data_IF_932557871609
#
_entry.id   IF_932557871609
#
_cell.length_a   1.000
_cell.length_b   1.000
_cell.length_c   1.000
_cell.angle_alpha   90.00
_cell.angle_beta   90.00
_cell.angle_gamma   90.00
#
_symmetry.space_group_name_H-M   'P 1'
#
loop_
_entity.id
_entity.type
_entity.pdbx_description
1 polymer ?
#
# COMPACT_ATOMS: atom_id res chain seq x y z
N UNK A 1 -1.76 -1.29 15.72
CA UNK A 1 -1.52 -1.43 14.20
C UNK A 1 0.20 -1.26 14.25
N UNK A 2 0.67 -0.27 14.81
CA UNK A 2 2.35 0.05 14.83
C UNK A 2 3.10 -1.49 15.76
N UNK A 3 2.27 -1.68 16.75
CA UNK A 3 3.21 -3.31 16.85
C UNK A 3 3.20 -4.40 16.07
N UNK A 4 2.33 -4.52 15.24
CA UNK A 4 1.56 -5.54 14.71
C UNK A 4 2.94 -5.26 13.28
N UNK A 5 2.97 -4.07 12.43
CA UNK A 5 3.56 -4.12 11.17
C UNK A 5 5.03 -4.31 11.94
N UNK A 6 5.35 -3.94 12.93
CA UNK A 6 6.99 -3.63 13.23
C UNK A 6 7.36 -5.42 13.97
N UNK A 7 6.36 -5.93 13.94
CA UNK A 7 6.46 -7.48 14.68
C UNK A 7 6.50 -8.29 12.74
N UNK A 8 6.24 -7.78 11.72
CA UNK A 8 5.85 -8.73 10.85
C UNK A 8 7.23 -9.04 10.20
N UNK A 9 7.56 -10.16 9.24
CA UNK A 9 8.94 -9.88 8.54
C UNK A 9 9.91 -8.84 7.88
N UNK A 10 10.57 -8.20 7.81
CA UNK A 10 11.16 -7.56 6.74
C UNK A 10 10.84 -7.39 5.80
N UNK A 11 10.90 -8.76 5.08
CA UNK A 11 10.35 -8.98 3.57
C UNK A 11 8.53 -8.14 3.40
N UNK A 12 7.83 -8.02 4.71
CA UNK A 12 6.19 -7.97 4.01
C UNK A 12 6.50 -6.17 3.86
N UNK A 13 7.58 -5.41 4.39
CA UNK A 13 7.76 -3.63 4.59
C UNK A 13 7.93 -3.71 3.09
N UNK A 14 8.94 -4.23 2.56
CA UNK A 14 9.54 -4.02 1.11
C UNK A 14 7.97 -4.46 -0.15
N UNK A 15 7.44 -5.83 0.58
CA UNK A 15 6.15 -5.91 -0.23
C UNK A 15 5.10 -4.60 0.37
N UNK A 16 4.96 -4.28 1.09
CA UNK A 16 3.91 -3.01 1.32
C UNK A 16 4.47 -1.63 0.50
N UNK A 17 5.24 -1.45 0.63
CA UNK A 17 6.15 -0.56 -0.41
C UNK A 17 6.18 -0.49 -1.84
N UNK A 18 6.19 -1.74 -2.60
CA UNK A 18 5.76 -1.85 -3.87
C UNK A 18 4.19 -2.12 -4.36
N UNK A 19 3.73 -2.60 -3.58
CA UNK A 19 2.25 -2.77 -3.79
C UNK A 19 1.45 -1.43 -3.57
N UNK A 20 2.19 -0.24 -2.55
CA UNK A 20 1.32 1.00 -2.61
C UNK A 20 2.19 1.59 -3.51
N UNK A 21 3.57 1.78 -4.31
CA UNK A 21 3.98 1.74 -5.35
C UNK A 21 3.22 1.73 -6.63
N UNK A 22 2.99 0.68 -7.06
CA UNK A 22 2.31 0.50 -8.00
C UNK A 22 0.85 0.90 -7.88
N UNK A 23 0.04 1.00 -6.59
CA UNK A 23 -1.48 1.69 -6.73
C UNK A 23 -1.24 2.76 -6.87
N UNK A 24 -0.57 3.86 -6.02
CA UNK A 24 -0.44 5.11 -6.54
C UNK A 24 0.21 5.51 -8.03
N UNK A 25 0.91 4.69 -8.41
CA UNK A 25 1.39 4.69 -10.52
C UNK A 25 0.52 4.25 -10.62
N UNK A 26 -0.09 3.01 -10.74
CA UNK A 26 -1.68 3.32 -11.11
C UNK A 26 -2.85 4.32 -11.36
N UNK A 27 -3.01 4.87 -10.55
CA UNK A 27 -4.15 5.86 -10.04
C UNK A 27 -3.43 7.28 -11.12
N UNK A 28 -2.31 7.64 -10.47
CA UNK A 28 -1.52 8.78 -11.91
C UNK A 28 -1.83 8.28 -13.38
N UNK A 29 -1.68 7.04 -13.93
CA UNK A 29 -1.55 6.90 -15.13
C UNK A 29 -2.95 7.18 -15.50
N UNK A 30 -3.91 6.48 -14.88
CA UNK A 30 -5.74 6.99 -14.95
C UNK A 30 -5.83 8.03 -14.84
N UNK A 31 -5.77 9.33 -14.26
CA UNK A 31 -5.55 10.54 -14.16
C UNK A 31 -4.59 11.20 -15.30
N UNK A 32 -3.96 10.46 -15.73
CA UNK A 32 -3.00 11.30 -16.72
C UNK A 32 -3.04 10.87 -17.78
N UNK A 33 -4.02 10.05 -18.52
CA UNK A 33 -4.51 8.72 -19.50
C UNK A 33 -3.61 8.50 -20.19
N UNK A 34 -2.52 7.80 -19.37
CA UNK A 34 -1.04 7.34 -19.71
C UNK A 34 -1.14 6.21 -19.18
N UNK A 35 -0.28 5.04 -20.20
CA UNK A 35 0.06 3.78 -19.76
C UNK A 35 1.07 3.35 -18.20
N UNK A 36 0.75 2.84 -17.37
CA UNK A 36 1.37 2.42 -16.55
C UNK A 36 2.98 1.86 -16.83
N UNK A 37 4.07 1.79 -15.71
CA UNK A 37 5.03 1.79 -16.86
C UNK A 37 4.81 0.26 -15.95
N UNK A 38 5.33 -0.48 -17.11
CA UNK A 38 5.68 -2.33 -16.35
C UNK A 38 6.70 -2.40 -15.49
N UNK A 39 7.19 -1.72 -14.86
CA UNK A 39 8.10 -2.17 -14.47
C UNK A 39 7.85 -2.09 -12.72
N UNK A 40 6.67 -0.99 -12.44
CA UNK A 40 5.83 -1.19 -11.02
C UNK A 40 5.16 -2.56 -10.76
N UNK A 41 5.00 -3.34 -11.99
CA UNK A 41 3.80 -4.43 -11.86
C UNK A 41 5.26 -5.64 -11.79
N UNK A 42 6.31 -5.51 -12.50
CA UNK A 42 7.37 -6.30 -12.12
C UNK A 42 8.18 -6.37 -11.12
N UNK A 43 8.42 -5.29 -10.46
CA UNK A 43 8.61 -4.94 -9.09
C UNK A 43 8.26 -5.60 -8.24
N UNK A 44 6.89 -5.50 -7.99
CA UNK A 44 5.74 -5.83 -7.22
C UNK A 44 6.01 -7.35 -7.24
N UNK A 45 6.17 -8.23 -8.98
CA UNK A 45 6.17 -9.72 -8.96
C UNK A 45 7.42 -10.11 -8.32
N UNK A 46 8.29 -9.33 -8.58
CA UNK A 46 9.58 -9.70 -8.58
C UNK A 46 9.72 -10.11 -6.85
N UNK A 47 9.28 -8.92 -5.85
CA UNK A 47 9.19 -9.07 -4.45
C UNK A 47 8.31 -9.89 -3.83
N UNK A 48 7.09 -10.63 -4.89
CA UNK A 48 6.47 -11.83 -4.33
C UNK A 48 7.19 -13.35 -4.50
N UNK A 49 8.15 -13.49 -5.52
CA UNK A 49 8.50 -14.44 -6.17
C UNK A 49 9.68 -14.67 -4.74
N UNK A 50 10.18 -13.75 -4.63
CA UNK A 50 11.63 -13.25 -3.47
C UNK A 50 10.58 -13.79 -2.19
N UNK A 51 9.92 -13.24 -1.68
CA UNK A 51 9.09 -14.01 -0.97
C UNK A 51 8.76 -15.47 -0.77
N UNK A 52 8.49 -15.68 -1.90
CA UNK A 52 7.69 -17.04 -2.25
C UNK A 52 8.98 -17.78 -1.93
N UNK A 53 10.39 -18.03 -2.40
CA UNK A 53 11.35 -18.26 -2.34
C UNK A 53 12.07 -18.60 -1.02
N UNK A 54 11.83 -17.67 -0.22
CA UNK A 54 12.36 -17.25 1.55
C UNK A 54 11.47 -18.18 2.17
N UNK A 55 10.16 -18.82 1.77
CA UNK A 55 8.66 -19.64 2.26
C UNK A 55 8.23 -18.80 2.71
N UNK A 56 8.41 -17.51 2.83
CA UNK A 56 7.42 -16.31 3.51
C UNK A 56 6.09 -15.92 2.34
N UNK A 57 4.77 -16.15 3.23
CA UNK A 57 3.62 -15.75 1.93
C UNK A 57 2.97 -14.56 1.64
N UNK A 58 3.17 -13.89 0.89
CA UNK A 58 3.17 -12.56 0.62
C UNK A 58 1.32 -11.76 0.66
N UNK A 59 0.29 -12.79 0.85
CA UNK A 59 -1.02 -12.78 1.92
C UNK A 59 -0.73 -12.87 3.03
N UNK A 60 0.29 -13.03 3.98
CA UNK A 60 0.35 -12.58 5.43
C UNK A 60 0.56 -11.62 5.81
N UNK A 61 1.16 -11.04 5.21
CA UNK A 61 1.62 -9.56 5.36
C UNK A 61 -0.06 -8.58 5.42
N UNK A 62 -0.19 -7.78 6.52
CA UNK A 62 -0.64 -6.57 5.93
C UNK A 62 -0.59 -5.68 4.72
N UNK A 63 -1.71 -5.55 4.70
CA UNK A 63 -1.64 -4.23 3.88
C UNK A 63 -2.61 -3.13 3.96
N UNK A 64 -1.97 -1.96 3.77
CA UNK A 64 -2.90 -0.96 3.92
C UNK A 64 -4.09 -0.62 2.70
N UNK A 65 -5.49 -0.37 3.62
CA UNK A 65 -6.24 0.06 2.37
C UNK A 65 -5.62 1.26 1.74
N UNK A 66 -5.36 1.19 0.59
CA UNK A 66 -5.58 2.32 -0.76
C UNK A 66 -7.17 2.47 -1.03
N UNK A 67 -7.13 4.19 -1.27
CA UNK A 67 -8.33 4.74 -1.41
C UNK A 67 -8.08 5.66 -2.92
N UNK A 68 -9.17 5.66 -3.95
CA UNK A 68 -8.71 7.09 -4.86
C UNK A 68 -9.70 7.78 -4.72
N UNK A 69 -9.37 9.08 -4.82
CA UNK A 69 -9.95 10.49 -4.38
C UNK A 69 -10.59 11.22 -5.64
N UNK A 70 -11.34 10.87 -6.39
CA UNK A 70 -11.70 11.77 -7.35
C UNK A 70 -11.65 13.44 -6.99
N UNK A 71 -10.52 14.09 -7.84
CA UNK A 71 -10.45 15.50 -8.03
C UNK A 71 -11.69 16.32 -9.18
N UNK A 72 -11.46 17.94 -8.87
CA UNK A 72 -11.49 18.60 -9.99
C UNK A 72 -11.28 18.28 -11.25
N UNK A 73 -12.27 18.23 -12.64
CA UNK A 73 -11.41 18.00 -13.59
C UNK A 73 -11.22 16.76 -14.18
N UNK A 74 -12.11 16.17 -13.42
CA UNK A 74 -11.48 14.32 -13.87
C UNK A 74 -10.04 14.05 -13.67
N UNK A 75 -9.41 15.04 -12.91
CA UNK A 75 -8.42 13.99 -11.98
C UNK A 75 -8.31 13.36 -10.92
N UNK A 76 -7.28 11.97 -10.86
CA UNK A 76 -7.38 11.41 -9.65
C UNK A 76 -6.04 11.48 -8.49
N UNK A 77 -6.74 11.38 -7.53
CA UNK A 77 -5.62 11.14 -6.29
C UNK A 77 -5.66 9.87 -5.75
N UNK A 78 -4.59 9.56 -4.90
CA UNK A 78 -4.92 8.34 -4.04
C UNK A 78 -4.29 8.43 -2.40
N UNK A 79 -4.76 7.94 -1.54
CA UNK A 79 -3.95 7.89 -0.53
C UNK A 79 -4.35 6.49 0.02
N UNK A 80 -3.06 6.23 0.94
CA UNK A 80 -2.63 4.86 1.64
C UNK A 80 -2.67 4.85 2.68
N UNK A 81 -3.18 3.98 3.86
CA UNK A 81 -3.12 3.75 5.31
C UNK A 81 -3.84 2.70 5.73
N UNK A 82 -4.21 2.51 7.43
CA UNK A 82 -4.48 1.98 8.31
C UNK A 82 -5.62 2.21 9.07
N UNK A 83 -6.94 2.14 9.04
CA UNK A 83 -7.76 2.14 10.04
C UNK A 83 -7.64 1.24 11.53
N UNK A 84 -7.06 2.22 12.83
CA UNK A 84 -6.76 0.87 13.46
C UNK A 84 -7.61 1.61 14.93
N UNK A 85 -7.78 0.94 16.08
CA UNK A 85 -8.77 1.39 16.95
C UNK A 85 -8.14 3.05 17.70
N UNK A 86 -9.00 3.62 18.17
CA UNK A 86 -8.43 4.68 18.64
C UNK A 86 -8.04 4.62 19.72
N UNK A 87 -7.10 4.87 20.47
CA UNK A 87 -6.44 5.06 21.94
C UNK A 87 -7.36 6.59 22.78
N UNK A 88 -7.68 7.22 21.55
CA UNK A 88 -8.22 8.38 22.90
C UNK A 88 -9.11 8.90 21.55
N UNK A 89 -10.44 9.54 22.37
CA UNK A 89 -11.60 10.60 21.97
C UNK A 89 -12.51 9.58 21.75
N UNK A 90 -13.66 10.07 21.33
CA UNK A 90 -15.09 9.13 21.43
C UNK A 90 -14.50 8.63 19.91
N UNK A 91 -14.04 8.55 19.03
CA UNK A 91 -14.13 7.71 18.11
C UNK A 91 -14.05 6.45 18.22
N UNK A 92 -14.64 5.46 17.81
CA UNK A 92 -14.05 3.79 17.87
C UNK A 92 -12.74 3.44 16.84
N UNK A 93 -12.56 4.31 15.75
CA UNK A 93 -11.50 4.02 14.63
C UNK A 93 -10.46 5.63 14.51
N UNK A 94 -9.50 5.27 14.43
CA UNK A 94 -8.72 6.15 13.69
C UNK A 94 -8.20 5.76 12.42
N UNK A 95 -8.04 6.80 11.59
CA UNK A 95 -6.93 6.47 10.15
C UNK A 95 -5.59 7.13 10.44
N UNK A 96 -4.46 6.05 10.21
CA UNK A 96 -3.53 6.25 10.21
C UNK A 96 -2.47 6.37 8.74
N UNK A 97 -2.21 7.29 8.19
CA UNK A 97 -1.51 7.35 6.73
C UNK A 97 -0.49 6.42 6.84
N UNK A 98 -0.43 5.86 5.17
CA UNK A 98 0.97 5.15 5.05
C UNK A 98 1.80 6.36 4.41
N UNK A 99 3.45 6.00 5.06
CA UNK A 99 4.52 6.95 4.82
C UNK A 99 5.66 6.28 4.26
N UNK A 100 5.89 5.10 4.46
CA UNK A 100 6.41 4.35 3.41
C UNK A 100 7.62 3.47 4.72
N UNK A 101 7.29 3.48 5.70
CA UNK A 101 7.88 3.14 7.18
C UNK A 101 8.71 1.79 6.90
#
# INVERSE_FOLDING_TARGET
MQTRLSSEPAMCREFRNTWVALFKANVQAMSSETPLPASYQQNLEAVRAQMMAAGADPQACSKPNCMIDPLPGGKLDSYCGYRVTATHGEDLYQWVPWDGQ
#
